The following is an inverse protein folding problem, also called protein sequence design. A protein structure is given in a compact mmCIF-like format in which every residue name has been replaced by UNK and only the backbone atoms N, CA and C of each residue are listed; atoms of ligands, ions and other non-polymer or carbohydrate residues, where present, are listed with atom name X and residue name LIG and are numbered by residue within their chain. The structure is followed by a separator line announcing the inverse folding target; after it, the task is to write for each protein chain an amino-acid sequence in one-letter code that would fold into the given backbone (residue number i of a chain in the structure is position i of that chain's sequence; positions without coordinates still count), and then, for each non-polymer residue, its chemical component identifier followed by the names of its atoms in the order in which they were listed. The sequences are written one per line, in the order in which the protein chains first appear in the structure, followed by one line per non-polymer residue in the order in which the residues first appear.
data_IF_043440104287
#
_entry.id   IF_043440104287
#
_cell.length_a   1.000
_cell.length_b   1.000
_cell.length_c   1.000
_cell.angle_alpha   90.00
_cell.angle_beta   90.00
_cell.angle_gamma   90.00
#
_symmetry.space_group_name_H-M   'P 1'
#
loop_
_entity.id
_entity.type
_entity.pdbx_description
1 polymer ?
#
# COMPACT_ATOMS: atom_id res chain seq x y z
N UNK A 1 46.19 -10.08 35.10
CA UNK A 1 44.95 -9.75 34.78
C UNK A 1 43.73 -8.83 35.78
N UNK A 2 43.32 -7.87 35.54
CA UNK A 2 43.50 -7.15 34.10
C UNK A 2 42.81 -5.64 34.10
N UNK A 3 43.72 -5.11 34.14
CA UNK A 3 42.83 -3.14 33.85
C UNK A 3 42.78 -3.19 32.18
N UNK A 4 41.34 -3.62 31.79
CA UNK A 4 41.19 -3.49 30.84
C UNK A 4 39.63 -1.90 30.55
N UNK A 5 39.74 -1.41 31.53
CA UNK A 5 38.83 -0.30 31.27
C UNK A 5 39.52 0.82 32.39
N UNK A 6 39.89 1.67 31.69
CA UNK A 6 40.52 2.95 32.66
C UNK A 6 41.02 4.02 31.43
N UNK A 7 40.62 4.09 30.17
CA UNK A 7 40.87 5.00 29.58
C UNK A 7 40.21 5.63 28.94
N UNK A 8 39.78 6.80 29.00
CA UNK A 8 38.38 7.74 29.31
C UNK A 8 38.65 7.77 27.91
N UNK A 9 39.25 7.94 27.01
CA UNK A 9 39.45 8.24 25.39
C UNK A 9 39.10 7.49 24.32
N UNK A 10 39.39 6.10 25.36
CA UNK A 10 39.47 4.86 24.20
C UNK A 10 37.19 4.35 24.43
N UNK A 11 36.80 4.76 25.61
CA UNK A 11 35.29 5.20 26.11
C UNK A 11 34.59 5.97 25.48
N UNK A 12 35.42 7.01 25.15
CA UNK A 12 34.57 8.34 24.11
C UNK A 12 34.32 7.81 22.86
N UNK A 13 35.64 7.56 22.36
CA UNK A 13 35.15 6.65 20.97
C UNK A 13 34.62 5.95 20.63
N UNK A 14 34.13 4.98 22.01
CA UNK A 14 33.32 4.11 21.40
C UNK A 14 31.96 4.67 21.63
N UNK A 15 31.63 5.87 22.77
CA UNK A 15 30.47 6.49 22.72
C UNK A 15 30.50 6.76 20.97
N UNK A 16 31.50 7.48 20.41
CA UNK A 16 31.01 8.10 19.48
C UNK A 16 31.05 7.38 18.19
N UNK A 17 31.32 6.05 17.98
CA UNK A 17 31.11 5.03 17.04
C UNK A 17 29.71 4.63 17.48
N UNK A 18 29.14 4.26 18.31
CA UNK A 18 28.46 3.94 18.46
C UNK A 18 26.82 5.07 17.88
N UNK A 19 27.06 6.50 18.40
CA UNK A 19 25.90 7.65 18.02
C UNK A 19 26.05 7.44 16.20
N UNK A 20 27.42 7.22 15.78
CA UNK A 20 27.45 7.58 14.33
C UNK A 20 27.01 6.20 13.17
N UNK A 21 27.04 4.91 14.30
CA UNK A 21 26.94 4.09 13.34
C UNK A 21 25.24 4.27 12.44
N UNK A 22 25.22 3.92 11.39
CA UNK A 22 24.07 3.98 10.31
C UNK A 22 23.23 3.56 10.65
N UNK A 23 22.35 3.64 11.79
CA UNK A 23 21.10 2.72 11.55
C UNK A 23 20.63 1.57 9.92
N UNK A 24 20.98 0.75 9.68
CA UNK A 24 20.69 -0.20 8.69
C UNK A 24 19.02 -0.05 8.33
N UNK A 25 18.47 0.60 7.40
CA UNK A 25 17.20 0.56 7.24
C UNK A 25 16.86 -0.79 6.24
N UNK A 26 15.77 -1.62 6.34
CA UNK A 26 15.33 -3.14 5.89
C UNK A 26 14.86 -2.59 4.59
N UNK A 27 15.56 -3.52 3.51
CA UNK A 27 15.36 -3.68 2.28
C UNK A 27 14.02 -4.19 1.81
N UNK A 28 13.81 -3.70 0.55
CA UNK A 28 12.17 -4.41 -0.09
C UNK A 28 12.23 -5.77 0.52
N UNK A 29 10.93 -6.52 0.52
CA UNK A 29 11.06 -7.68 1.47
C UNK A 29 11.54 -8.42 2.69
N UNK A 30 12.70 -7.45 3.55
CA UNK A 30 13.03 -7.74 4.67
C UNK A 30 11.79 -7.55 5.39
N UNK A 31 11.35 -8.68 6.64
CA UNK A 31 11.00 -8.79 7.57
C UNK A 31 10.83 -7.27 8.69
N UNK A 32 10.27 -6.65 8.34
CA UNK A 32 9.47 -5.34 9.26
C UNK A 32 8.92 -5.34 10.85
N UNK A 33 8.89 -4.42 11.59
CA UNK A 33 7.84 -4.61 12.55
C UNK A 33 7.42 -2.97 12.43
N UNK A 34 8.03 -1.89 12.00
CA UNK A 34 7.04 -0.69 11.87
C UNK A 34 7.89 -0.06 10.47
N UNK A 35 6.80 1.31 9.99
CA UNK A 35 8.01 1.94 8.77
C UNK A 35 9.02 2.53 9.28
N UNK A 36 9.28 3.35 9.71
CA UNK A 36 10.65 3.37 10.59
C UNK A 36 11.78 2.57 9.99
N UNK A 37 11.32 0.97 10.91
CA UNK A 37 12.38 -0.26 9.89
C UNK A 37 12.72 -0.19 8.44
N UNK A 38 11.80 0.39 7.88
CA UNK A 38 12.37 0.06 6.46
C UNK A 38 12.81 1.27 5.56
N UNK A 39 13.71 1.16 4.18
CA UNK A 39 14.08 2.04 3.69
C UNK A 39 13.17 2.95 3.54
N UNK A 40 14.01 4.47 3.15
CA UNK A 40 13.32 5.55 2.36
C UNK A 40 12.20 5.06 1.12
N UNK A 41 10.66 5.27 1.62
CA UNK A 41 9.96 5.39 0.38
C UNK A 41 9.24 3.46 0.39
N UNK A 42 9.52 2.78 1.11
CA UNK A 42 8.89 1.80 1.40
C UNK A 42 8.08 1.52 3.04
N UNK A 43 7.22 0.89 3.22
CA UNK A 43 6.36 1.08 4.31
C UNK A 43 6.21 -0.76 5.14
N UNK A 44 6.13 -0.62 6.18
CA UNK A 44 5.91 -2.25 6.76
C UNK A 44 4.26 -2.69 6.52
N UNK A 45 4.41 -3.87 5.56
CA UNK A 45 3.03 -4.05 5.23
C UNK A 45 2.78 -5.52 5.63
N UNK A 46 1.86 -5.89 5.23
CA UNK A 46 1.31 -7.89 5.30
C UNK A 46 0.39 -7.58 4.24
N UNK A 47 0.38 -9.25 4.16
CA UNK A 47 -0.69 -8.83 3.09
C UNK A 47 -1.42 -10.61 2.85
N UNK A 48 -2.72 -10.14 3.87
CA UNK A 48 -3.20 -12.07 4.51
C UNK A 48 -3.92 -12.56 3.43
N UNK A 49 -4.22 -12.39 1.86
CA UNK A 49 -4.62 -12.21 0.92
C UNK A 49 -4.31 -13.37 0.44
N UNK A 50 -2.50 -13.32 1.09
CA UNK A 50 -2.00 -14.26 -0.15
C UNK A 50 -1.23 -15.13 1.22
N UNK A 51 -1.93 -15.43 2.64
CA UNK A 51 -1.87 -15.98 3.46
C UNK A 51 -0.54 -15.98 4.40
N UNK A 52 0.37 -14.38 3.83
CA UNK A 52 1.43 -14.47 4.40
C UNK A 52 0.92 -13.10 5.73
N UNK A 53 0.98 -13.41 6.46
CA UNK A 53 0.98 -12.95 7.62
C UNK A 53 1.83 -11.96 8.34
N UNK A 54 3.62 -11.89 7.72
CA UNK A 54 4.59 -11.53 8.51
C UNK A 54 5.14 -10.49 7.48
N UNK A 55 4.78 -9.49 8.12
CA UNK A 55 5.00 -7.69 8.00
C UNK A 55 6.18 -7.76 6.99
N UNK A 56 6.21 -7.36 6.12
CA UNK A 56 7.62 -6.87 4.92
C UNK A 56 7.65 -5.64 4.90
N UNK A 57 8.95 -5.07 4.34
CA UNK A 57 8.62 -3.56 3.48
C UNK A 57 8.57 -3.81 1.88
N UNK A 58 7.73 -2.79 1.72
CA UNK A 58 7.06 -2.63 0.49
C UNK A 58 7.04 -1.62 0.19
N UNK A 59 6.98 -1.28 -1.12
CA UNK A 59 6.90 -0.41 -1.71
C UNK A 59 6.19 0.33 -2.27
N UNK A 60 5.31 1.25 -1.43
CA UNK A 60 3.82 1.78 -1.62
C UNK A 60 3.75 2.74 -3.40
N UNK A 61 4.66 2.89 -3.92
CA UNK A 61 4.73 4.35 -4.88
C UNK A 61 5.50 3.71 -6.04
N UNK A 62 4.89 3.41 -7.35
CA UNK A 62 6.01 2.84 -8.44
C UNK A 62 6.68 4.04 -8.90
N UNK A 63 7.50 3.76 -9.47
CA UNK A 63 8.33 4.54 -10.43
C UNK A 63 7.19 5.46 -11.31
N UNK A 64 7.38 6.83 -11.12
CA UNK A 64 6.71 7.64 -12.25
C UNK A 64 7.11 7.40 -14.01
N UNK A 65 6.45 6.61 -14.52
CA UNK A 65 6.55 6.55 -15.80
C UNK A 65 7.44 7.28 -17.10
N UNK A 66 6.64 8.34 -16.44
CA UNK A 66 7.08 9.63 -17.39
C UNK A 66 8.30 10.45 -16.85
N UNK A 67 8.81 10.38 -15.41
CA UNK A 67 10.12 10.36 -15.23
C UNK A 67 11.12 9.92 -16.09
N UNK A 68 11.14 9.26 -16.73
CA UNK A 68 11.91 7.85 -17.37
C UNK A 68 12.23 8.58 -18.75
N UNK A 69 11.11 8.81 -19.32
CA UNK A 69 10.47 8.87 -20.69
C UNK A 69 10.07 10.08 -20.98
N UNK A 70 10.26 10.91 -21.39
CA UNK A 70 8.73 11.94 -21.65
C UNK A 70 8.44 12.06 -23.14
N UNK A 71 6.97 12.85 -23.46
CA UNK A 71 6.65 12.86 -24.32
C UNK A 71 6.05 11.76 -24.92
N UNK A 72 5.91 10.69 -24.78
CA UNK A 72 4.98 9.48 -25.32
C UNK A 72 3.20 9.29 -25.36
N UNK A 73 2.50 8.66 -25.94
CA UNK A 73 1.40 8.58 -25.69
C UNK A 73 0.61 7.94 -24.63
N UNK A 74 -0.08 8.28 -23.98
CA UNK A 74 -0.63 7.53 -22.78
C UNK A 74 -0.18 5.98 -22.84
N UNK A 75 -0.69 5.08 -24.18
CA UNK A 75 -0.81 3.89 -24.17
C UNK A 75 0.60 3.06 -24.88
N UNK A 76 1.32 4.03 -24.34
CA UNK A 76 3.06 3.60 -23.97
C UNK A 76 3.54 3.66 -22.98
N UNK A 77 3.35 3.99 -22.29
CA UNK A 77 3.60 3.97 -20.92
C UNK A 77 3.23 3.00 -20.15
N UNK A 78 4.09 2.02 -18.78
CA UNK A 78 3.20 0.94 -18.36
C UNK A 78 2.65 1.52 -16.80
N UNK A 79 1.31 1.53 -16.49
CA UNK A 79 0.80 2.35 -15.71
C UNK A 79 0.27 1.08 -14.64
N UNK A 80 0.29 1.62 -13.22
CA UNK A 80 -0.27 0.37 -12.15
C UNK A 80 -1.82 0.58 -12.47
N UNK A 81 -1.97 -0.53 -12.52
CA UNK A 81 -3.73 -0.73 -12.30
C UNK A 81 -4.38 -1.49 -11.29
N UNK A 82 -5.45 -0.98 -10.56
CA UNK A 82 -5.88 -2.27 -9.42
C UNK A 82 -7.04 -2.55 -9.77
N UNK A 83 -7.43 -3.83 -9.60
CA UNK A 83 -8.49 -4.67 -9.66
C UNK A 83 -9.33 -4.27 -9.14
N UNK A 84 -11.15 -4.37 -9.25
CA UNK A 84 -11.72 -3.97 -7.99
C UNK A 84 -11.96 -3.04 -7.48
N UNK A 85 -10.61 -1.86 -7.59
CA UNK A 85 -10.08 -0.92 -7.04
C UNK A 85 -10.89 -0.20 -5.61
N UNK A 86 -12.49 -0.22 -5.37
CA UNK A 86 -13.24 0.25 -4.41
C UNK A 86 -13.53 -0.63 -3.36
N UNK A 87 -12.77 -2.29 -3.33
CA UNK A 87 -13.13 -3.26 -2.52
C UNK A 87 -12.18 -3.20 -1.60
N UNK A 88 -11.81 -2.62 -0.41
CA UNK A 88 -11.26 -1.91 0.86
C UNK A 88 -11.76 -3.15 1.41
N UNK A 89 -10.31 -3.76 1.86
CA UNK A 89 -10.39 -5.01 3.56
C UNK A 89 -11.25 -3.76 5.03
N UNK A 90 -11.57 -4.36 5.27
CA UNK A 90 -12.48 -3.95 7.00
C UNK A 90 -13.34 -2.83 6.61
N UNK A 91 -13.82 -2.13 5.62
CA UNK A 91 -14.64 -1.11 5.56
C UNK A 91 -16.09 -1.15 4.97
N UNK A 92 -17.11 -0.71 5.40
CA UNK A 92 -18.38 -1.12 5.48
C UNK A 92 -18.75 0.14 4.10
N UNK A 93 -19.47 -0.32 3.19
CA UNK A 93 -19.84 0.23 2.31
C UNK A 93 -20.99 1.95 2.78
N UNK A 94 -21.02 2.80 1.94
CA UNK A 94 -21.82 3.62 1.96
C UNK A 94 -23.69 3.53 2.80
N UNK A 95 -23.77 2.62 2.11
CA UNK A 95 -25.48 1.95 3.29
C UNK A 95 -24.84 1.62 4.55
N UNK A 96 -24.19 0.99 4.99
CA UNK A 96 -23.35 0.66 6.41
C UNK A 96 -23.41 -0.68 6.40
N UNK A 97 -23.55 -1.50 5.24
CA UNK A 97 -23.34 -2.82 5.31
C UNK A 97 -22.09 -3.11 4.43
N UNK A 98 -21.28 -4.72 5.18
CA UNK A 98 -19.75 -5.07 4.57
C UNK A 98 -20.30 -5.43 3.31
N UNK A 99 -18.85 -5.01 2.80
CA UNK A 99 -18.35 -5.41 1.69
C UNK A 99 -18.49 -6.65 1.30
N UNK A 100 -19.68 -7.11 0.33
CA UNK A 100 -19.25 -8.69 0.04
C UNK A 100 -19.00 -8.97 -1.36
N UNK A 101 -17.78 -8.46 -1.23
CA UNK A 101 -16.71 -9.13 -2.50
C UNK A 101 -15.36 -9.66 -1.76
N UNK A 102 -14.79 -10.10 -2.60
CA UNK A 102 -13.19 -10.07 -2.21
C UNK A 102 -12.22 -8.82 -2.29
N UNK A 103 -12.12 -8.85 -0.53
CA UNK A 103 -11.41 -7.42 -0.43
C UNK A 103 -10.34 -7.74 -0.88
N UNK A 104 -9.34 -7.44 -2.34
CA UNK A 104 -8.37 -7.48 -2.72
C UNK A 104 -7.74 -5.77 -2.67
N UNK A 105 -8.38 -5.06 -2.17
CA UNK A 105 -7.51 -3.52 -1.85
C UNK A 105 -7.38 -3.45 -0.17
N UNK A 106 -5.91 -2.99 0.28
CA UNK A 106 -5.74 -2.31 1.74
C UNK A 106 -6.47 -1.10 1.64
N UNK A 107 -6.33 -0.10 0.34
CA UNK A 107 -6.26 1.19 0.16
C UNK A 107 -7.67 1.81 -0.10
N UNK A 108 -7.67 2.70 0.41
CA UNK A 108 -9.05 3.98 -0.69
C UNK A 108 -8.70 3.97 -2.34
N UNK A 109 -9.92 4.29 -2.53
CA UNK A 109 -9.68 5.04 -4.06
C UNK A 109 -8.76 6.36 -4.07
N UNK A 110 -8.86 7.13 -3.31
CA UNK A 110 -8.27 7.88 -3.59
C UNK A 110 -6.59 7.80 -3.19
N UNK A 111 -6.21 6.96 -1.67
CA UNK A 111 -4.93 6.67 -1.20
C UNK A 111 -4.44 6.12 -2.84
N UNK A 112 -5.27 5.03 -3.41
CA UNK A 112 -4.51 4.41 -4.70
C UNK A 112 -4.14 5.40 -5.75
N UNK A 113 -4.72 6.38 -5.94
CA UNK A 113 -4.80 7.50 -7.35
C UNK A 113 -3.02 8.51 -6.70
N UNK A 114 -3.57 8.78 -5.26
CA UNK A 114 -2.16 9.53 -4.25
C UNK A 114 -0.69 8.47 -4.73
N UNK A 115 -0.71 7.24 -5.09
CA UNK A 115 0.28 6.76 -4.82
C UNK A 115 0.55 5.96 -6.37
N UNK A 116 -0.25 6.54 -7.21
CA UNK A 116 0.66 6.24 -8.65
C UNK A 116 -0.20 5.28 -9.43
N UNK A 117 -1.45 4.92 -8.81
CA UNK A 117 -2.86 4.00 -9.50
C UNK A 117 -3.17 5.06 -10.92
N UNK A 118 -2.99 4.60 -11.95
CA UNK A 118 -3.43 5.29 -13.29
C UNK A 118 -4.40 4.48 -13.92
N UNK A 119 -5.26 3.04 -13.55
CA UNK A 119 -6.20 2.34 -14.24
C UNK A 119 -7.22 2.05 -13.19
N UNK A 120 -8.20 2.26 -12.82
CA UNK A 120 -9.18 1.56 -11.91
C UNK A 120 -9.84 0.66 -12.56
N UNK A 121 -10.06 -0.62 -12.35
CA UNK A 121 -11.18 -1.69 -12.84
C UNK A 121 -12.36 -1.75 -11.65
N UNK A 122 -13.57 -1.10 -11.92
CA UNK A 122 -14.52 -1.19 -11.16
C UNK A 122 -15.71 -2.12 -11.70
N UNK A 123 -16.31 -3.09 -11.01
CA UNK A 123 -17.31 -3.89 -11.25
C UNK A 123 -18.92 -3.17 -11.35
N UNK A 124 -19.10 -2.80 -12.12
CA UNK A 124 -20.46 -1.88 -12.04
C UNK A 124 -22.11 -2.24 -12.48
N UNK A 125 -23.12 -2.01 -11.90
CA UNK A 125 -24.03 -3.04 -12.16
C UNK A 125 -25.40 -0.89 -11.95
N UNK A 126 -26.49 -1.58 -12.61
CA UNK A 126 -27.81 -0.69 -12.78
C UNK A 126 -28.52 -1.70 -11.72
N UNK A 127 -28.92 -0.59 -10.60
CA UNK A 127 -30.07 -1.07 -9.78
C UNK A 127 -30.36 -0.12 -8.93
N UNK A 128 -31.75 0.08 -8.89
CA UNK A 128 -32.71 1.24 -8.00
C UNK A 128 -32.34 2.50 -9.05
N UNK A 129 -31.98 2.07 -10.20
CA UNK A 129 -31.94 3.62 -10.95
C UNK A 129 -30.53 4.20 -10.70
N UNK A 130 -29.90 3.56 -10.12
CA UNK A 130 -28.75 4.25 -9.98
C UNK A 130 -27.42 3.10 -10.15
N UNK A 131 -25.84 3.51 -10.34
CA UNK A 131 -25.13 2.40 -10.27
C UNK A 131 -24.18 2.04 -9.09
N UNK A 132 -24.24 0.90 -9.01
CA UNK A 132 -23.55 -0.28 -7.94
C UNK A 132 -22.31 -0.87 -8.27
N UNK A 133 -21.71 -0.31 -7.30
CA UNK A 133 -20.52 -0.95 -7.18
C UNK A 133 -20.71 -2.56 -6.50
N UNK A 134 -20.57 -3.39 -7.26
CA UNK A 134 -20.40 -5.29 -6.55
C UNK A 134 -19.71 -5.91 -7.73
N UNK A 135 -19.14 -7.36 -6.87
CA UNK A 135 -19.01 -8.68 -7.11
C UNK A 135 -19.77 -9.30 -7.89
N UNK A 136 -19.80 -9.97 -8.79
CA UNK A 136 -20.52 -11.01 -8.63
C UNK A 136 -19.96 -12.51 -8.30
N UNK A 137 -20.72 -13.35 -7.89
CA UNK A 137 -20.33 -14.99 -7.52
C UNK A 137 -21.49 -15.57 -8.12
N UNK A 138 -21.35 -16.58 -9.34
CA UNK A 138 -22.61 -17.71 -9.95
C UNK A 138 -23.04 -17.00 -10.09
N UNK A 139 -23.20 -16.00 -10.71
CA UNK A 139 -24.65 -15.23 -11.41
C UNK A 139 -25.62 -14.46 -10.14
N UNK A 140 -25.40 -14.59 -9.38
CA UNK A 140 -25.98 -13.28 -8.29
C UNK A 140 -25.08 -12.53 -7.74
N UNK A 141 -25.56 -11.45 -7.40
CA UNK A 141 -24.82 -10.18 -7.15
C UNK A 141 -25.22 -9.34 -5.85
N UNK A 142 -23.96 -9.31 -5.22
CA UNK A 142 -24.12 -9.36 -3.50
C UNK A 142 -23.55 -7.82 -3.55
N UNK A 143 -24.87 -6.99 -3.39
CA UNK A 143 -24.71 -5.88 -3.26
C UNK A 143 -23.29 -4.96 -2.24
N UNK A 144 -22.48 -3.94 -2.73
CA UNK A 144 -21.29 -3.84 -2.21
C UNK A 144 -21.01 -2.26 -1.87
N UNK A 145 -21.43 -1.43 -2.72
CA UNK A 145 -21.00 0.02 -2.30
C UNK A 145 -22.14 0.82 -3.49
N UNK A 146 -23.02 2.07 -3.07
CA UNK A 146 -23.73 2.38 -4.13
C UNK A 146 -22.35 3.89 -4.51
N UNK A 147 -22.62 3.95 -5.57
CA UNK A 147 -21.79 5.02 -6.26
C UNK A 147 -22.89 5.73 -6.23
N UNK A 148 -22.79 7.13 -4.88
CA UNK A 148 -23.07 8.08 -5.17
C UNK A 148 -22.93 9.19 -5.86
N UNK A 149 -23.60 9.56 -6.73
CA UNK A 149 -23.53 10.99 -7.91
C UNK A 149 -22.47 12.04 -7.23
N UNK A 150 -21.93 12.06 -6.01
CA UNK A 150 -20.90 12.68 -5.41
C UNK A 150 -19.96 12.28 -5.58
N UNK A 151 -19.26 11.21 -6.22
CA UNK A 151 -18.12 11.14 -6.23
C UNK A 151 -17.03 12.68 -7.42
N UNK A 152 -17.69 14.02 -6.99
CA UNK A 152 -16.63 14.75 -7.71
C UNK A 152 -15.04 14.96 -6.94
N UNK A 153 -14.48 14.71 -7.87
CA UNK A 153 -13.20 15.10 -7.36
C UNK A 153 -11.94 14.79 -6.54
#
# INVERSE_FOLDING_TARGET
MGTLLKSSKLLALFIIVCLFSPSSSLQMGETCSADKDCEAGLSCQTCAANGNTRPRCTRIQPTNPTSKVKDLPFNKYTWLTTHNSYAQAGVRSATGSFIIAPMNQNDTVTSQLNNGVRGLMLDMYDFNNDIWLCHSYGGNVTISQHLNPLLTC
#
